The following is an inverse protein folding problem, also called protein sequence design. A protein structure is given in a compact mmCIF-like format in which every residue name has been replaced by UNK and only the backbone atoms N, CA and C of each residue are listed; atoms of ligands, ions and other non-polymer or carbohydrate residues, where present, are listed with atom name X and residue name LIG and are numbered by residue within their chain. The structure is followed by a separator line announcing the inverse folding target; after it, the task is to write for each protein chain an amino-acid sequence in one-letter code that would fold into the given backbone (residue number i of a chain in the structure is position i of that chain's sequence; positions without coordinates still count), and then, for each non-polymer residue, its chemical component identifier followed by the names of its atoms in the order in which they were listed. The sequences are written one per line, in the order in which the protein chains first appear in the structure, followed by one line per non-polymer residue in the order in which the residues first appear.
data_IF_562737179596
#
_entry.id   IF_562737179596
#
_cell.length_a   1.000
_cell.length_b   1.000
_cell.length_c   1.000
_cell.angle_alpha   90.00
_cell.angle_beta   90.00
_cell.angle_gamma   90.00
#
_symmetry.space_group_name_H-M   'P 1'
#
loop_
_entity.id
_entity.type
_entity.pdbx_description
1 polymer ?
#
# COMPACT_ATOMS: atom_id res chain seq x y z
N UNK A 1 -6.89 9.21 2.32
CA UNK A 1 -7.10 10.05 3.10
C UNK A 1 -5.97 9.76 4.11
N UNK A 2 -4.93 10.69 4.51
CA UNK A 2 -3.64 10.28 5.92
C UNK A 2 -4.41 10.21 7.12
N UNK A 3 -4.14 9.48 7.84
CA UNK A 3 -4.46 9.51 9.24
C UNK A 3 -3.75 8.49 10.04
N UNK A 4 -3.29 9.32 11.44
CA UNK A 4 -2.47 8.65 12.63
C UNK A 4 -3.36 8.28 14.11
N UNK A 5 -3.35 7.08 14.15
CA UNK A 5 -4.14 6.23 15.13
C UNK A 5 -3.29 6.79 16.47
N UNK A 6 -2.38 6.90 16.04
CA UNK A 6 -1.31 7.62 17.43
C UNK A 6 -1.26 9.19 18.08
N UNK A 7 -1.81 9.72 17.16
CA UNK A 7 -2.23 11.22 17.53
C UNK A 7 -3.84 11.33 17.57
N UNK A 8 -4.25 10.73 17.72
CA UNK A 8 -5.83 10.38 17.44
C UNK A 8 -6.17 10.24 19.18
N UNK A 9 -5.20 9.27 19.21
CA UNK A 9 -5.48 8.49 20.84
C UNK A 9 -4.68 9.70 21.80
N UNK A 10 -4.00 10.82 21.56
CA UNK A 10 -3.57 11.87 22.32
C UNK A 10 -4.50 13.03 22.63
N UNK A 11 -5.19 12.88 21.09
CA UNK A 11 -6.72 13.81 21.25
C UNK A 11 -7.70 12.99 21.50
N UNK A 12 -7.58 12.22 22.62
CA UNK A 12 -8.50 11.25 23.76
C UNK A 12 -9.85 10.62 22.53
N UNK A 13 -9.65 10.29 21.40
CA UNK A 13 -10.18 9.72 20.18
C UNK A 13 -10.69 11.03 19.55
N UNK A 14 -10.51 12.14 19.62
CA UNK A 14 -11.62 13.13 18.69
C UNK A 14 -10.74 13.68 17.03
N UNK A 15 -11.57 13.66 16.34
CA UNK A 15 -11.11 13.36 15.19
C UNK A 15 -11.19 14.99 14.82
N UNK A 16 -9.48 15.84 14.70
CA UNK A 16 -8.83 16.29 13.76
C UNK A 16 -8.73 16.61 12.41
N UNK A 17 -9.78 16.96 11.18
CA UNK A 17 -9.23 16.66 9.98
C UNK A 17 -8.76 18.21 9.78
N UNK A 18 -8.33 18.34 8.65
CA UNK A 18 -7.50 19.06 7.80
C UNK A 18 -7.73 18.88 5.86
N UNK A 19 -8.21 19.84 5.32
CA UNK A 19 -7.86 19.15 3.95
C UNK A 19 -6.74 20.16 3.10
N UNK A 20 -6.13 19.91 2.48
CA UNK A 20 -5.18 20.70 1.46
C UNK A 20 -5.31 20.06 0.12
N UNK A 21 -5.44 20.89 -1.05
CA UNK A 21 -5.41 21.07 -2.31
C UNK A 21 -3.77 20.76 -2.63
N UNK A 22 -3.17 19.87 -3.32
CA UNK A 22 -2.30 19.81 -3.94
C UNK A 22 -2.06 19.76 -5.45
N UNK A 23 -2.35 21.25 -6.39
CA UNK A 23 -3.04 20.64 -7.79
C UNK A 23 -1.55 20.99 -8.66
N UNK A 24 0.06 20.60 -7.85
CA UNK A 24 1.05 20.23 -8.55
C UNK A 24 1.52 18.75 -8.04
N UNK A 25 0.85 17.88 -7.34
CA UNK A 25 1.29 16.88 -7.53
C UNK A 25 0.72 15.72 -7.38
N UNK A 26 0.96 14.88 -8.84
CA UNK A 26 0.75 13.75 -9.24
C UNK A 26 1.51 12.54 -8.96
N UNK A 27 1.97 12.31 -7.79
CA UNK A 27 2.32 10.96 -7.33
C UNK A 27 1.75 11.14 -5.90
N UNK A 28 1.10 9.92 -5.82
CA UNK A 28 -0.10 9.94 -4.15
C UNK A 28 1.21 9.70 -3.28
N UNK A 29 2.76 8.75 -3.56
CA UNK A 29 3.81 8.77 -2.49
C UNK A 29 3.57 10.34 -1.71
N UNK A 30 4.06 11.33 -2.81
CA UNK A 30 4.14 12.48 -2.62
C UNK A 30 3.28 12.85 -1.73
N UNK A 31 2.10 13.07 -2.07
CA UNK A 31 1.03 13.69 -1.43
C UNK A 31 0.99 13.15 -0.36
N UNK A 32 0.77 11.67 0.15
CA UNK A 32 1.16 11.42 1.42
C UNK A 32 1.97 11.98 2.52
N UNK A 33 3.85 12.09 1.90
CA UNK A 33 4.31 13.04 2.48
C UNK A 33 4.39 14.38 2.71
N UNK A 34 3.98 15.02 1.77
CA UNK A 34 3.43 16.16 2.23
C UNK A 34 1.98 16.20 3.06
N UNK A 35 1.17 15.71 3.05
CA UNK A 35 -0.10 15.61 4.11
C UNK A 35 0.71 14.77 5.65
N UNK A 36 1.60 13.82 5.85
CA UNK A 36 2.63 13.72 7.08
C UNK A 36 2.92 14.79 7.69
N UNK A 37 4.27 15.63 7.08
CA UNK A 37 4.14 16.88 7.54
C UNK A 37 3.71 17.93 7.42
N UNK A 38 2.71 17.82 6.86
CA UNK A 38 1.43 18.77 7.73
C UNK A 38 0.89 18.63 8.99
N UNK A 39 0.71 17.09 8.95
CA UNK A 39 0.05 16.76 10.02
C UNK A 39 0.64 16.70 11.36
N UNK A 40 2.25 16.03 11.04
CA UNK A 40 3.05 16.63 12.05
C UNK A 40 3.38 18.11 12.53
N UNK A 41 3.59 18.75 11.70
CA UNK A 41 3.65 20.58 12.04
C UNK A 41 2.70 21.21 12.70
N UNK A 42 1.31 20.65 12.56
CA UNK A 42 -0.19 21.19 12.90
C UNK A 42 -0.34 20.75 14.96
N UNK A 43 0.98 20.07 15.14
CA UNK A 43 1.45 20.18 16.51
C UNK A 43 1.58 20.37 17.12
N UNK A 44 3.20 21.46 16.54
CA UNK A 44 3.80 22.51 16.87
C UNK A 44 3.92 23.95 16.14
N UNK A 45 2.64 24.19 17.13
CA UNK A 45 1.63 25.49 16.62
C UNK A 45 2.35 26.93 17.15
N UNK A 46 3.39 26.59 18.64
CA UNK A 46 3.74 28.07 19.30
C UNK A 46 4.61 29.31 17.99
N UNK A 47 3.85 30.15 18.28
CA UNK A 47 4.78 31.88 17.51
C UNK A 47 5.07 32.38 18.70
N UNK A 48 6.43 33.04 18.61
CA UNK A 48 6.86 34.20 19.54
C UNK A 48 7.41 35.18 18.71
N UNK A 49 7.11 36.36 19.48
CA UNK A 49 7.09 37.55 18.73
C UNK A 49 8.07 37.94 19.62
N UNK A 50 9.44 38.65 19.84
CA UNK A 50 9.79 39.53 20.70
C UNK A 50 10.68 40.64 20.07
N UNK A 51 11.09 42.06 20.69
CA UNK A 51 12.36 42.64 20.07
C UNK A 51 13.33 42.63 21.04
N UNK A 52 14.46 42.12 20.46
CA UNK A 52 16.05 41.98 20.85
C UNK A 52 16.70 43.63 20.43
N UNK A 53 17.78 43.56 21.29
CA UNK A 53 18.56 44.46 20.85
C UNK A 53 19.41 44.39 19.43
N UNK A 54 20.18 45.17 18.80
CA UNK A 54 20.73 45.05 17.64
C UNK A 54 21.45 43.63 17.60
N UNK A 55 22.21 42.74 18.71
CA UNK A 55 22.67 41.49 18.86
C UNK A 55 21.98 40.73 18.22
N UNK A 56 20.50 40.86 18.14
CA UNK A 56 19.22 39.94 17.31
C UNK A 56 19.96 40.20 15.53
N UNK A 57 20.36 40.81 15.34
CA UNK A 57 20.89 40.51 13.69
C UNK A 57 21.83 39.76 13.33
N UNK A 58 22.48 38.97 14.64
CA UNK A 58 23.56 38.03 14.69
C UNK A 58 22.87 36.73 13.75
N UNK A 59 21.52 36.69 14.03
CA UNK A 59 20.53 35.26 13.43
C UNK A 59 19.92 36.26 11.95
N UNK A 60 19.88 35.12 11.23
CA UNK A 60 19.21 34.91 9.78
C UNK A 60 17.84 34.50 9.90
N UNK A 61 16.96 34.89 8.78
CA UNK A 61 15.61 34.47 8.64
C UNK A 61 16.06 32.77 8.37
N UNK A 62 15.16 31.79 8.82
CA UNK A 62 15.64 30.78 8.59
C UNK A 62 16.53 29.41 9.99
N UNK A 63 17.13 30.54 10.61
CA UNK A 63 17.92 29.78 11.66
C UNK A 63 17.00 29.14 12.84
N UNK A 64 17.72 28.28 13.23
CA UNK A 64 16.99 27.46 14.60
C UNK A 64 17.74 27.80 15.66
N UNK A 65 17.44 29.01 16.25
CA UNK A 65 17.82 29.56 17.54
C UNK A 65 17.06 28.77 18.83
N UNK A 66 18.00 28.44 20.14
CA UNK A 66 17.80 28.15 21.48
C UNK A 66 16.80 29.22 22.45
N UNK A 67 15.44 28.63 22.28
CA UNK A 67 15.08 29.96 23.28
C UNK A 67 14.62 29.67 24.75
N UNK A 68 15.20 30.06 26.13
CA UNK A 68 15.02 29.66 27.21
C UNK A 68 14.12 31.20 27.69
N UNK A 69 13.01 30.97 28.40
CA UNK A 69 11.98 31.82 29.29
C UNK A 69 11.30 31.09 30.18
N UNK A 70 11.01 31.99 32.00
CA UNK A 70 10.34 31.33 32.85
C UNK A 70 9.29 31.50 32.77
N UNK A 71 8.62 32.13 32.05
CA UNK A 71 6.73 31.97 32.19
C UNK A 71 6.08 31.09 31.47
N UNK A 72 6.45 31.05 29.98
CA UNK A 72 6.07 29.45 29.37
C UNK A 72 6.98 28.14 30.01
N UNK A 73 7.87 28.62 30.76
CA UNK A 73 9.16 26.98 31.36
C UNK A 73 9.71 27.04 29.95
N UNK A 74 10.30 27.08 29.56
CA UNK A 74 11.52 26.76 28.07
C UNK A 74 12.64 26.68 28.80
N UNK A 75 13.00 25.55 27.62
CA UNK A 75 15.05 25.63 28.32
C UNK A 75 15.99 25.24 27.09
N UNK A 76 16.28 26.60 26.52
CA UNK A 76 17.08 25.89 25.21
C UNK A 76 15.96 25.38 24.29
N UNK A 77 14.54 25.93 24.08
CA UNK A 77 13.74 25.24 23.32
C UNK A 77 14.00 26.10 22.22
N UNK A 78 13.68 24.29 20.92
CA UNK A 78 14.03 25.39 19.38
C UNK A 78 12.86 26.19 18.69
N UNK A 79 13.41 27.54 17.69
CA UNK A 79 12.29 28.18 17.50
C UNK A 79 13.13 28.50 16.26
N UNK A 80 12.66 28.31 14.87
CA UNK A 80 12.82 28.55 13.48
C UNK A 80 12.26 30.03 13.43
N UNK A 81 13.33 31.04 13.21
CA UNK A 81 13.40 32.44 12.91
C UNK A 81 12.49 32.08 11.37
N UNK A 82 11.31 33.16 11.35
CA UNK A 82 10.64 33.46 10.00
C UNK A 82 10.57 34.71 9.70
N UNK A 83 10.80 35.42 10.46
CA UNK A 83 10.65 37.30 9.91
C UNK A 83 12.21 38.21 11.11
N UNK A 84 12.71 38.64 10.88
CA UNK A 84 13.16 40.08 11.16
C UNK A 84 13.28 41.34 10.80
N UNK A 85 12.70 42.28 11.93
CA UNK A 85 12.50 43.46 10.98
C UNK A 85 13.34 44.40 11.81
N UNK A 86 14.24 45.59 11.55
CA UNK A 86 14.70 46.58 12.38
C UNK A 86 13.93 47.43 12.13
N UNK A 87 13.35 48.49 13.82
CA UNK A 87 12.47 48.97 14.02
C UNK A 87 13.16 50.65 14.34
N UNK A 88 12.12 51.95 14.56
CA UNK A 88 13.07 53.24 14.19
C UNK A 88 13.23 53.24 15.71
N UNK A 89 13.61 52.33 16.88
CA UNK A 89 14.28 52.46 18.26
C UNK A 89 15.36 51.89 18.23
N UNK A 90 16.03 51.73 17.37
CA UNK A 90 17.35 50.39 16.84
C UNK A 90 17.29 49.48 17.49
N UNK A 91 15.83 48.88 17.91
CA UNK A 91 15.89 47.52 18.28
C UNK A 91 15.49 46.48 17.13
N UNK A 92 15.30 45.01 17.18
CA UNK A 92 15.07 44.20 16.01
C UNK A 92 13.74 43.48 16.57
N UNK A 93 12.72 43.74 15.64
CA UNK A 93 11.78 42.69 15.88
C UNK A 93 12.11 41.16 15.08
N UNK A 94 12.01 40.17 16.17
CA UNK A 94 11.64 38.78 15.43
C UNK A 94 10.62 37.99 16.18
N UNK A 95 10.22 37.34 14.24
CA UNK A 95 9.04 36.04 14.92
C UNK A 95 9.64 34.76 14.52
N UNK A 96 9.42 33.86 15.25
CA UNK A 96 9.91 32.82 15.44
C UNK A 96 8.82 31.64 15.40
N UNK A 97 8.91 30.30 14.92
CA UNK A 97 8.12 29.45 14.98
C UNK A 97 8.70 28.28 15.70
N UNK A 98 7.93 27.01 16.54
CA UNK A 98 8.63 26.05 16.81
C UNK A 98 9.33 25.32 16.20
N UNK A 99 10.08 24.75 16.69
CA UNK A 99 10.97 23.84 15.41
C UNK A 99 11.02 22.43 16.43
N UNK A 100 11.13 21.76 15.32
CA UNK A 100 11.35 20.47 16.07
C UNK A 100 11.73 19.34 15.12
N UNK A 101 12.87 18.31 14.60
CA UNK A 101 13.45 17.66 13.60
C UNK A 101 12.36 16.53 13.30
N UNK A 102 11.52 15.89 14.54
CA UNK A 102 10.54 14.80 13.65
C UNK A 102 9.90 15.30 13.20
N UNK A 103 9.36 16.43 12.83
CA UNK A 103 8.31 16.93 11.83
C UNK A 103 8.97 16.46 10.50
N UNK A 104 10.20 16.34 10.04
CA UNK A 104 10.85 16.15 8.82
C UNK A 104 11.09 14.57 9.39
N UNK A 105 10.89 13.82 9.81
CA UNK A 105 10.83 12.44 9.64
C UNK A 105 9.95 11.52 9.20
N UNK A 106 10.07 10.72 7.68
CA UNK A 106 9.66 10.28 7.16
C UNK A 106 9.17 8.89 7.84
N UNK A 107 7.17 9.07 8.09
CA UNK A 107 7.00 7.63 8.15
C UNK A 107 6.24 6.98 6.71
N UNK A 108 6.21 5.32 7.60
CA UNK A 108 6.14 4.34 6.57
C UNK A 108 5.10 4.91 5.67
N UNK A 109 5.21 4.75 4.22
CA UNK A 109 3.88 5.10 3.36
C UNK A 109 2.65 3.85 2.93
N UNK A 110 1.86 4.61 3.06
CA UNK A 110 0.66 3.45 3.02
C UNK A 110 1.27 3.08 1.46
N UNK A 111 0.54 1.64 0.95
CA UNK A 111 1.16 1.64 -0.12
C UNK A 111 -0.11 1.92 -1.31
N UNK A 112 0.16 2.63 -2.18
CA UNK A 112 -0.76 2.55 -3.45
C UNK A 112 -2.27 1.57 -3.49
N UNK A 113 -3.69 2.19 -3.67
CA UNK A 113 -4.64 1.09 -3.17
C UNK A 113 -4.49 0.14 -4.60
N UNK A 114 -4.64 -0.98 -4.08
CA UNK A 114 -4.34 -2.20 -5.64
C UNK A 114 -5.32 -2.32 -6.12
N UNK A 115 -5.47 -2.03 -7.48
CA UNK A 115 -6.22 -1.65 -8.38
C UNK A 115 -6.23 -3.30 -8.52
N UNK A 116 -7.60 -3.68 -8.84
CA UNK A 116 -7.93 -4.77 -8.92
C UNK A 116 -7.78 -5.41 -10.50
N UNK A 117 -6.47 -6.33 -10.51
CA UNK A 117 -6.28 -6.52 -11.72
C UNK A 117 -7.15 -7.52 -12.57
N UNK A 118 -7.40 -7.41 -13.90
CA UNK A 118 -8.04 -8.55 -14.57
C UNK A 118 -7.76 -10.45 -14.02
N UNK A 119 -8.79 -11.30 -13.93
CA UNK A 119 -8.44 -12.43 -13.78
C UNK A 119 -8.89 -12.95 -14.68
N UNK A 120 -8.68 -12.92 -15.81
CA UNK A 120 -8.81 -13.52 -17.13
C UNK A 120 -7.72 -14.98 -17.30
N UNK A 121 -8.61 -16.29 -17.18
CA UNK A 121 -7.26 -16.84 -17.01
C UNK A 121 -6.68 -17.00 -18.14
N UNK A 122 -5.57 -17.71 -18.39
CA UNK A 122 -4.25 -17.84 -18.88
C UNK A 122 -4.93 -18.79 -20.69
N UNK A 123 -5.20 -18.19 -21.80
CA UNK A 123 -5.83 -18.82 -22.85
C UNK A 123 -5.11 -19.44 -23.23
N UNK A 124 -3.67 -20.26 -23.28
CA UNK A 124 -3.04 -21.13 -23.90
C UNK A 124 -2.40 -22.18 -22.47
N UNK A 125 -3.20 -22.00 -21.07
CA UNK A 125 -2.96 -22.93 -20.42
C UNK A 125 -4.66 -24.12 -19.90
N UNK A 126 -4.13 -25.22 -20.89
CA UNK A 126 -5.01 -26.36 -20.73
C UNK A 126 -5.17 -27.22 -19.49
N UNK A 127 -5.88 -27.22 -18.95
CA UNK A 127 -5.83 -28.12 -17.88
C UNK A 127 -5.72 -30.13 -18.02
N UNK A 128 -4.88 -30.79 -17.90
CA UNK A 128 -5.09 -32.04 -18.24
C UNK A 128 -5.96 -32.69 -17.87
N UNK A 129 -6.80 -33.65 -18.08
CA UNK A 129 -7.68 -34.76 -18.23
C UNK A 129 -7.52 -35.20 -16.88
N UNK A 130 -8.10 -35.31 -16.01
CA UNK A 130 -8.25 -36.28 -14.23
C UNK A 130 -9.32 -37.44 -14.69
N UNK A 131 -8.78 -37.79 -13.41
CA UNK A 131 -10.16 -38.69 -12.52
C UNK A 131 -9.79 -40.12 -13.70
N UNK A 132 -8.78 -40.43 -14.95
CA UNK A 132 -9.01 -41.15 -16.09
C UNK A 132 -8.93 -42.94 -15.47
N UNK A 133 -9.44 -43.72 -15.98
CA UNK A 133 -10.27 -44.97 -15.16
C UNK A 133 -10.38 -45.99 -16.33
N UNK A 134 -10.52 -47.21 -16.40
CA UNK A 134 -10.42 -48.19 -17.36
C UNK A 134 -10.71 -49.29 -16.40
N UNK A 135 -11.89 -49.78 -16.66
CA UNK A 135 -12.72 -50.64 -15.88
C UNK A 135 -13.31 -52.30 -17.18
N UNK A 136 -12.53 -53.09 -17.04
CA UNK A 136 -13.05 -54.20 -17.82
C UNK A 136 -12.97 -55.54 -17.12
N UNK A 137 -14.16 -56.54 -16.76
CA UNK A 137 -14.68 -57.36 -16.17
C UNK A 137 -16.09 -57.92 -17.10
N UNK A 138 -16.55 -59.12 -16.27
CA UNK A 138 -17.72 -59.47 -16.58
C UNK A 138 -18.96 -58.90 -16.77
N UNK A 139 -18.77 -57.41 -15.98
CA UNK A 139 -19.75 -56.78 -15.46
C UNK A 139 -19.87 -55.66 -16.95
N UNK A 140 -18.79 -55.69 -17.86
CA UNK A 140 -18.58 -54.43 -18.58
C UNK A 140 -18.51 -55.20 -20.31
N UNK A 141 -18.96 -56.54 -19.88
CA UNK A 141 -18.81 -57.40 -21.14
C UNK A 141 -20.40 -57.41 -22.21
N UNK A 142 -20.44 -57.12 -23.17
CA UNK A 142 -21.78 -57.18 -24.06
C UNK A 142 -22.23 -59.08 -23.99
N UNK A 143 -23.17 -59.00 -24.02
CA UNK A 143 -23.78 -60.49 -23.86
C UNK A 143 -24.81 -60.21 -25.63
N UNK A 144 -24.13 -60.76 -26.37
CA UNK A 144 -25.55 -61.05 -27.41
C UNK A 144 -26.82 -61.95 -27.39
N UNK A 145 -27.87 -61.65 -28.08
CA UNK A 145 -28.55 -62.54 -27.73
C UNK A 145 -28.52 -64.43 -28.49
N UNK A 146 -27.22 -64.48 -29.09
CA UNK A 146 -27.21 -65.83 -29.62
C UNK A 146 -26.11 -66.57 -28.37
N UNK A 147 -25.56 -66.01 -27.22
CA UNK A 147 -24.93 -66.12 -26.33
C UNK A 147 -23.66 -66.18 -26.69
N UNK A 148 -23.05 -65.00 -27.86
CA UNK A 148 -22.15 -64.45 -28.10
C UNK A 148 -21.69 -63.70 -26.80
N UNK A 149 -20.74 -63.51 -26.24
CA UNK A 149 -19.72 -62.71 -25.96
C UNK A 149 -18.66 -61.63 -26.08
N UNK A 150 -18.81 -60.15 -26.33
CA UNK A 150 -17.89 -59.20 -26.34
C UNK A 150 -16.96 -58.92 -25.78
N UNK A 151 -15.65 -58.98 -25.23
CA UNK A 151 -14.96 -58.19 -24.23
C UNK A 151 -15.43 -56.39 -24.57
N UNK A 152 -15.36 -55.69 -23.66
CA UNK A 152 -15.40 -54.32 -24.17
C UNK A 152 -14.34 -53.59 -22.36
N UNK A 153 -13.75 -52.78 -22.53
CA UNK A 153 -13.46 -51.69 -21.63
C UNK A 153 -14.20 -50.47 -21.48
N UNK A 154 -15.07 -50.25 -20.34
CA UNK A 154 -14.99 -48.69 -19.87
C UNK A 154 -14.32 -47.82 -19.81
N UNK A 155 -14.19 -46.73 -20.49
CA UNK A 155 -13.55 -45.44 -19.98
C UNK A 155 -14.02 -44.50 -19.61
N UNK A 156 -13.72 -44.16 -18.31
CA UNK A 156 -14.42 -42.77 -17.75
C UNK A 156 -13.31 -41.64 -17.25
N UNK A 157 -13.29 -40.61 -17.55
CA UNK A 157 -12.93 -39.66 -16.83
C UNK A 157 -13.62 -38.58 -16.36
N UNK A 158 -13.14 -37.65 -15.64
CA UNK A 158 -13.97 -36.85 -14.27
C UNK A 158 -14.45 -35.43 -15.94
N UNK A 159 -15.42 -34.97 -15.92
CA UNK A 159 -15.91 -33.51 -16.73
C UNK A 159 -14.58 -32.31 -16.48
N UNK A 160 -13.78 -32.05 -17.47
CA UNK A 160 -13.32 -30.72 -17.45
C UNK A 160 -14.12 -29.81 -17.01
N UNK A 161 -13.47 -28.92 -15.92
CA UNK A 161 -13.70 -27.87 -15.37
C UNK A 161 -13.34 -26.52 -16.17
N UNK A 162 -12.70 -26.59 -17.42
CA UNK A 162 -12.49 -25.36 -18.09
C UNK A 162 -13.50 -24.88 -19.10
N UNK A 163 -13.41 -23.54 -19.14
CA UNK A 163 -14.22 -23.20 -20.50
C UNK A 163 -13.79 -23.26 -21.50
N UNK A 164 -12.63 -23.99 -22.04
CA UNK A 164 -11.97 -23.79 -23.42
C UNK A 164 -11.88 -25.25 -23.67
N UNK A 165 -11.74 -26.23 -22.75
CA UNK A 165 -11.93 -27.65 -23.02
C UNK A 165 -13.21 -28.35 -22.67
N UNK A 166 -14.04 -28.66 -23.64
CA UNK A 166 -15.66 -28.68 -23.79
C UNK A 166 -15.65 -30.43 -24.33
N UNK A 167 -14.81 -30.91 -24.63
CA UNK A 167 -15.07 -32.37 -25.36
C UNK A 167 -13.89 -32.89 -25.30
N UNK A 168 -13.55 -34.22 -25.10
CA UNK A 168 -12.38 -35.47 -24.92
C UNK A 168 -12.99 -36.43 -26.25
N UNK A 169 -11.94 -36.63 -26.66
CA UNK A 169 -11.98 -37.87 -27.38
C UNK A 169 -10.90 -39.18 -26.66
N UNK A 170 -11.27 -40.66 -27.60
CA UNK A 170 -10.01 -41.75 -26.97
C UNK A 170 -9.13 -41.82 -27.82
N UNK A 171 -8.26 -42.08 -27.97
CA UNK A 171 -7.20 -42.88 -28.93
C UNK A 171 -6.65 -44.30 -28.31
N UNK A 172 -6.79 -45.51 -29.12
CA UNK A 172 -6.03 -46.67 -28.77
C UNK A 172 -4.94 -46.71 -29.61
N UNK A 173 -3.60 -47.31 -28.95
CA UNK A 173 -2.46 -47.01 -29.65
C UNK A 173 -2.58 -48.77 -29.49
N UNK A 174 -2.61 -49.74 -30.36
CA UNK A 174 -1.74 -51.26 -30.14
C UNK A 174 -0.58 -50.97 -30.16
N UNK A 175 0.04 -51.96 -29.53
CA UNK A 175 1.68 -51.76 -29.63
C UNK A 175 1.80 -53.48 -31.01
N UNK A 176 2.24 -52.99 -31.52
CA UNK A 176 2.83 -54.20 -32.74
C UNK A 176 3.73 -55.08 -32.17
N UNK A 177 3.19 -56.30 -32.08
CA UNK A 177 3.74 -57.29 -30.90
C UNK A 177 4.65 -57.60 -32.11
N UNK A 178 6.64 -58.22 -31.50
CA UNK A 178 7.47 -58.92 -31.91
C UNK A 178 7.30 -60.41 -31.47
N UNK A 179 6.44 -61.14 -32.77
CA UNK A 179 6.15 -62.67 -32.44
C UNK A 179 8.22 -62.88 -32.65
N UNK A 180 8.23 -63.13 -31.44
CA UNK A 180 9.68 -64.45 -31.44
C UNK A 180 9.45 -66.37 -32.69
#
# INVERSE_FOLDING_TARGET
MLESTALRAVDNGLILESKIDLPFTANSYRAQNIGQLTLNQSRFGLVVKFSAFQEGLRCEVGDVVPITHSTPGWTAKLFRILQIEIKDNDEVYIVAREYDASIYTQSVLSPAAIVAKSNLPDPFSVLGVSGLSLASGTSELLRLGDGSVISRIRVNWATPTDIYAQKGQIGMKNPRGNLA
#
